data_IF_999104914036
#
_entry.id   IF_999104914036
#
_cell.length_a   1.000
_cell.length_b   1.000
_cell.length_c   1.000
_cell.angle_alpha   90.00
_cell.angle_beta   90.00
_cell.angle_gamma   90.00
#
_symmetry.space_group_name_H-M   'P 1'
#
loop_
_entity.id
_entity.type
_entity.pdbx_description
1 polymer ?
#
# COMPACT_ATOMS: atom_id res chain seq x y z
N UNK A 1 19.00 10.00 4.12
CA UNK A 1 18.49 10.38 2.47
C UNK A 1 17.07 9.73 2.09
N UNK A 2 16.15 11.13 2.24
CA UNK A 2 14.40 10.60 1.87
C UNK A 2 14.78 10.37 -0.08
N UNK A 3 14.72 8.85 -0.36
CA UNK A 3 14.61 8.46 -1.83
C UNK A 3 13.57 9.51 -2.55
N UNK A 4 14.30 9.98 -3.83
CA UNK A 4 13.29 10.57 -4.84
C UNK A 4 12.12 9.50 -5.11
N UNK A 5 11.07 10.36 -4.90
CA UNK A 5 9.86 9.84 -4.81
C UNK A 5 9.65 9.42 -6.44
N UNK A 6 8.91 8.14 -6.84
CA UNK A 6 8.73 8.08 -8.34
C UNK A 6 7.89 8.66 -8.88
N UNK A 7 7.96 9.61 -10.18
CA UNK A 7 7.12 10.21 -10.61
C UNK A 7 6.15 9.66 -11.10
N UNK A 8 5.00 10.24 -11.20
CA UNK A 8 3.50 9.76 -11.47
C UNK A 8 4.17 8.37 -13.11
N UNK A 9 4.44 8.83 -13.95
CA UNK A 9 5.03 8.72 -15.32
C UNK A 9 5.51 7.26 -15.43
N UNK A 10 6.54 7.12 -14.02
CA UNK A 10 7.60 5.96 -13.73
C UNK A 10 6.94 5.26 -12.63
N UNK A 11 5.32 5.37 -12.44
CA UNK A 11 4.56 4.12 -11.85
C UNK A 11 4.24 2.53 -12.24
N UNK A 12 4.77 1.95 -11.55
CA UNK A 12 5.00 0.32 -11.69
C UNK A 12 3.04 -0.03 -11.85
N UNK A 13 2.52 0.37 -13.23
CA UNK A 13 0.97 0.27 -13.16
C UNK A 13 0.07 -1.07 -14.41
N UNK A 14 1.15 -1.44 -15.10
CA UNK A 14 1.27 -2.89 -15.49
C UNK A 14 1.53 -3.82 -14.67
N UNK A 15 2.42 -3.74 -13.58
CA UNK A 15 2.60 -4.88 -12.48
C UNK A 15 2.16 -5.89 -12.18
N UNK A 16 2.11 -7.06 -12.48
CA UNK A 16 1.00 -8.45 -12.02
C UNK A 16 0.39 -8.34 -10.60
N UNK A 17 1.30 -7.31 -9.76
CA UNK A 17 1.08 -7.34 -8.61
C UNK A 17 0.51 -6.32 -7.96
N UNK A 18 -0.10 -5.29 -8.73
CA UNK A 18 -1.05 -4.17 -8.57
C UNK A 18 -2.32 -4.50 -9.20
N UNK A 19 -2.10 -5.73 -10.51
CA UNK A 19 -3.69 -6.44 -10.91
C UNK A 19 -3.84 -7.00 -9.55
N UNK A 20 -3.32 -7.98 -9.17
CA UNK A 20 -3.45 -8.74 -8.16
C UNK A 20 -4.09 -8.09 -6.24
N UNK A 21 -3.44 -7.06 -6.63
CA UNK A 21 -4.03 -6.31 -5.22
C UNK A 21 -5.59 -5.39 -5.28
N UNK A 22 -5.31 -4.88 -6.78
CA UNK A 22 -6.96 -4.05 -7.18
C UNK A 22 -7.78 -5.42 -7.07
N UNK A 23 -7.40 -6.50 -7.54
CA UNK A 23 -8.64 -7.74 -7.76
C UNK A 23 -9.08 -8.22 -6.23
N UNK A 24 -8.18 -8.12 -5.29
CA UNK A 24 -8.76 -8.57 -4.05
C UNK A 24 -9.25 -7.13 -3.62
N UNK A 25 -9.16 -6.04 -3.64
CA UNK A 25 -9.58 -4.74 -2.78
C UNK A 25 -11.24 -5.00 -3.55
N UNK A 26 -11.29 -5.19 -4.79
CA UNK A 26 -12.63 -5.19 -5.13
C UNK A 26 -13.37 -6.63 -5.15
N UNK A 27 -13.23 -7.44 -4.39
CA UNK A 27 -13.39 -8.29 -3.78
C UNK A 27 -13.85 -7.73 -2.46
N UNK A 28 -13.19 -6.97 -1.76
CA UNK A 28 -13.33 -6.55 -0.10
C UNK A 28 -12.67 -7.04 0.77
N UNK A 29 -11.52 -7.61 -0.08
CA UNK A 29 -10.18 -8.27 0.92
C UNK A 29 -9.12 -7.31 0.88
N UNK A 30 -7.93 -6.84 1.64
CA UNK A 30 -7.49 -6.19 1.99
C UNK A 30 -5.99 -6.81 1.74
N UNK A 31 -4.73 -5.74 1.18
CA UNK A 31 -3.54 -6.35 0.47
C UNK A 31 -1.89 -5.67 1.78
N UNK A 32 -1.12 -6.48 1.35
CA UNK A 32 0.11 -6.02 2.36
C UNK A 32 1.54 -5.67 1.00
N UNK A 33 1.92 -4.92 0.54
CA UNK A 33 2.93 -4.50 -0.07
C UNK A 33 3.95 -4.40 0.95
N UNK A 34 5.14 -5.73 0.82
CA UNK A 34 5.95 -6.14 1.83
C UNK A 34 7.71 -5.89 1.07
N UNK A 35 8.34 -5.20 0.92
CA UNK A 35 9.94 -5.38 0.80
C UNK A 35 10.55 -4.30 1.19
N UNK A 36 11.54 -4.42 0.41
CA UNK A 36 12.50 -3.34 0.58
C UNK A 36 12.62 -1.74 -0.49
N UNK A 37 13.01 -0.80 0.33
CA UNK A 37 13.35 0.40 -0.11
C UNK A 37 11.49 0.73 -0.76
N UNK A 38 12.02 1.71 -2.29
CA UNK A 38 10.84 2.67 -2.56
C UNK A 38 10.01 1.64 -2.89
N UNK A 39 10.20 0.37 -3.58
CA UNK A 39 9.17 -0.18 -4.27
C UNK A 39 7.40 -0.99 -3.83
N UNK A 40 7.50 -0.85 -3.14
CA UNK A 40 6.39 -1.11 -2.00
C UNK A 40 5.40 0.16 -2.16
N UNK A 41 6.03 1.62 -1.83
CA UNK A 41 5.29 2.85 -2.14
C UNK A 41 4.81 2.86 -3.51
N UNK A 42 5.64 2.91 -4.74
CA UNK A 42 5.56 2.83 -6.41
C UNK A 42 4.56 2.13 -6.18
N UNK A 43 3.91 0.33 -5.95
CA UNK A 43 2.89 -0.54 -6.19
C UNK A 43 1.93 0.19 -5.26
N UNK A 44 1.58 0.58 -4.23
CA UNK A 44 1.28 1.14 -3.27
C UNK A 44 0.50 2.54 -4.33
N UNK A 45 1.04 3.67 -4.73
CA UNK A 45 0.73 4.62 -5.61
C UNK A 45 0.02 4.36 -6.61
N UNK A 46 0.43 3.17 -7.15
CA UNK A 46 0.14 2.63 -8.70
C UNK A 46 -1.19 1.89 -8.60
N UNK A 47 -1.66 1.52 -7.48
CA UNK A 47 -2.67 0.62 -7.16
C UNK A 47 -3.52 2.07 -6.49
N UNK A 48 -3.47 2.86 -5.90
CA UNK A 48 -3.98 3.99 -5.61
C UNK A 48 -5.16 4.32 -6.83
N UNK A 49 -4.17 4.75 -8.21
CA UNK A 49 -4.30 5.35 -9.63
C UNK A 49 -5.34 4.13 -9.86
N UNK A 50 -5.07 3.21 -9.88
CA UNK A 50 -6.09 2.20 -10.74
C UNK A 50 -7.03 1.88 -10.24
N UNK A 51 -7.35 1.79 -8.87
CA UNK A 51 -8.53 1.65 -8.02
C UNK A 51 -9.43 3.07 -8.67
N UNK A 52 -8.67 4.07 -8.24
CA UNK A 52 -8.89 5.64 -8.60
C UNK A 52 -10.03 5.52 -10.13
N UNK A 53 -9.46 5.15 -11.36
CA UNK A 53 -9.39 4.75 -12.74
C UNK A 53 -10.93 3.82 -12.61
N UNK A 54 -10.86 2.87 -11.32
CA UNK A 54 -11.89 1.44 -11.52
C UNK A 54 -13.30 2.41 -10.83
N UNK A 55 -13.46 3.19 -10.51
CA UNK A 55 -14.51 4.25 -9.77
C UNK A 55 -14.62 3.92 -8.24
N UNK A 56 -13.36 3.89 -7.64
CA UNK A 56 -13.46 4.25 -6.75
C UNK A 56 -12.65 5.10 -6.01
N UNK A 57 -12.63 5.82 -4.53
CA UNK A 57 -12.39 6.84 -4.31
C UNK A 57 -11.38 6.50 -3.27
N UNK A 58 -10.03 6.14 -3.58
CA UNK A 58 -8.86 6.11 -2.84
C UNK A 58 -8.37 7.05 -2.30
N UNK A 59 -8.13 7.03 -0.88
CA UNK A 59 -7.39 7.83 -0.15
C UNK A 59 -5.37 7.34 -0.12
N UNK A 60 -4.52 8.19 -0.96
CA UNK A 60 -3.00 7.69 -0.02
C UNK A 60 -2.77 8.27 0.67
N UNK A 61 -2.25 7.63 2.11
CA UNK A 61 -1.95 8.26 3.29
C UNK A 61 -0.45 7.75 3.55
N UNK A 62 0.51 8.56 3.60
CA UNK A 62 2.06 8.48 4.09
C UNK A 62 2.19 8.75 5.38
N UNK A 63 2.44 7.75 6.42
CA UNK A 63 3.02 7.65 8.09
C UNK A 63 3.46 9.25 8.35
N UNK A 64 5.09 8.68 7.71
CA UNK A 64 5.92 9.99 7.78
C UNK A 64 5.37 11.50 7.68
N UNK A 65 3.98 11.67 7.25
CA UNK A 65 3.77 12.96 7.27
C UNK A 65 3.08 13.21 8.26
N UNK A 66 2.14 12.59 8.83
CA UNK A 66 1.62 12.54 10.00
C UNK A 66 2.22 13.29 11.23
N UNK A 67 1.62 14.34 11.66
CA UNK A 67 1.93 14.77 12.91
C UNK A 67 0.90 14.08 14.17
N UNK A 68 1.51 14.47 15.70
CA UNK A 68 1.27 13.34 16.85
C UNK A 68 -0.32 14.52 16.55
N UNK A 69 -1.42 13.99 17.41
CA UNK A 69 -2.68 14.19 17.51
C UNK A 69 -3.49 14.55 15.55
N UNK A 70 -3.30 14.10 14.56
CA UNK A 70 -4.09 14.48 13.60
C UNK A 70 -5.01 13.71 13.45
N UNK A 71 -6.30 13.92 13.45
CA UNK A 71 -7.15 13.36 12.06
C UNK A 71 -6.85 13.14 10.69
N UNK A 72 -7.88 12.80 10.12
CA UNK A 72 -7.71 12.78 8.62
C UNK A 72 -8.05 14.04 8.05
N UNK A 73 -9.20 14.95 8.40
CA UNK A 73 -9.06 16.34 8.49
C UNK A 73 -8.04 17.05 8.62
N UNK A 74 -7.49 16.70 9.06
CA UNK A 74 -6.02 17.57 9.48
C UNK A 74 -4.93 17.33 8.52
N UNK A 75 -4.78 15.89 7.92
CA UNK A 75 -3.87 15.34 6.90
C UNK A 75 -4.35 15.68 5.72
N UNK A 76 -5.62 15.83 4.94
CA UNK A 76 -6.10 16.13 3.97
C UNK A 76 -5.67 17.41 4.08
N UNK A 77 -6.24 18.35 4.78
CA UNK A 77 -6.17 20.16 4.50
C UNK A 77 -5.01 20.22 4.79
N UNK A 78 -3.56 19.72 4.98
CA UNK A 78 -2.58 20.19 4.90
C UNK A 78 -1.77 19.81 3.94
N UNK A 79 -2.29 18.38 2.88
CA UNK A 79 -1.37 17.50 2.29
C UNK A 79 -1.69 17.54 0.53
N UNK A 80 -3.26 18.34 0.38
CA UNK A 80 -3.87 18.05 -0.46
C UNK A 80 -2.94 17.87 -1.81
N UNK A 81 -2.35 19.10 -2.21
CA UNK A 81 -1.35 19.49 -3.46
C UNK A 81 -0.45 17.86 -3.07
N UNK A 82 0.38 17.98 -2.21
CA UNK A 82 0.49 16.84 -2.15
C UNK A 82 0.37 15.38 -2.48
N UNK A 83 -0.56 14.97 -2.44
CA UNK A 83 -1.28 13.69 -2.56
C UNK A 83 -1.73 13.79 -3.96
N UNK A 84 -2.35 14.56 -4.40
CA UNK A 84 -2.48 15.08 -5.99
C UNK A 84 -1.35 15.48 -6.61
N UNK A 85 0.33 15.47 -5.98
CA UNK A 85 0.83 15.06 -7.14
C UNK A 85 1.69 13.61 -6.79
N UNK A 86 1.38 13.01 -5.78
CA UNK A 86 1.94 11.19 -6.04
C UNK A 86 0.82 10.63 -6.58
N UNK A 87 -0.21 11.14 -6.60
CA UNK A 87 -1.23 10.03 -7.31
C UNK A 87 -2.18 10.69 -8.35
N UNK A 88 -1.56 11.97 -8.55
CA UNK A 88 -2.86 12.97 -9.97
C UNK A 88 -4.30 12.99 -9.62
N UNK A 89 -4.74 13.04 -8.64
CA UNK A 89 -5.90 13.23 -7.86
C UNK A 89 -6.58 14.04 -6.36
N UNK A 90 -7.41 14.64 -6.36
CA UNK A 90 -7.39 15.31 -4.96
C UNK A 90 -8.20 14.30 -4.21
N UNK A 91 -7.44 14.49 -2.75
CA UNK A 91 -8.20 13.34 -2.00
C UNK A 91 -9.99 13.57 -1.95
N UNK A 92 -10.57 12.17 -2.22
CA UNK A 92 -11.98 13.38 -1.54
C UNK A 92 -12.29 12.87 0.05
N UNK A 93 -13.72 13.44 0.38
CA UNK A 93 -13.74 13.71 1.50
C UNK A 93 -14.40 12.63 1.99
N UNK A 94 -14.82 11.91 1.06
CA UNK A 94 -15.67 11.11 1.19
C UNK A 94 -15.23 9.58 0.57
N UNK A 95 -14.16 8.67 1.11
CA UNK A 95 -13.74 7.61 0.40
C UNK A 95 -13.75 6.63 0.84
N UNK A 96 -14.14 5.40 0.14
CA UNK A 96 -14.17 3.86 0.62
C UNK A 96 -12.85 3.06 0.56
N UNK A 97 -11.67 3.77 -0.13
CA UNK A 97 -10.22 2.99 0.26
C UNK A 97 -9.52 3.68 0.76
N UNK A 98 -8.65 3.29 1.59
CA UNK A 98 -7.14 3.91 2.29
C UNK A 98 -5.85 2.97 2.09
N UNK A 99 -5.40 3.57 1.20
CA UNK A 99 -3.84 3.15 1.07
C UNK A 99 -3.04 3.63 2.55
N UNK A 100 -2.18 2.90 2.92
CA UNK A 100 -1.22 3.59 4.01
C UNK A 100 0.21 2.96 3.17
N UNK A 101 1.16 4.18 3.63
CA UNK A 101 2.10 4.37 3.20
C UNK A 101 3.33 3.90 4.55
N UNK A 102 3.81 3.14 4.86
CA UNK A 102 5.18 3.52 6.33
C UNK A 102 4.20 2.88 6.88
N UNK A 103 3.42 1.70 6.69
CA UNK A 103 2.58 1.16 7.77
C UNK A 103 3.42 0.89 9.28
N UNK A 104 4.80 0.15 9.05
CA UNK A 104 5.30 -0.20 10.82
C UNK A 104 5.41 1.37 11.63
N UNK A 105 5.42 2.58 11.17
CA UNK A 105 4.97 3.88 11.97
C UNK A 105 3.97 3.51 13.12
N UNK A 106 2.63 2.95 12.55
CA UNK A 106 1.67 2.82 13.27
C UNK A 106 1.83 1.96 14.54
N UNK A 107 2.84 0.76 14.25
CA UNK A 107 3.36 -0.27 15.06
C UNK A 107 4.55 0.70 16.06
N UNK A 108 5.30 1.33 15.72
CA UNK A 108 6.57 2.15 16.15
C UNK A 108 6.17 3.06 17.09
N UNK A 109 5.38 3.99 16.54
CA UNK A 109 4.14 4.77 17.38
C UNK A 109 3.01 5.08 17.52
N UNK A 110 2.12 4.00 18.51
CA UNK A 110 0.58 4.12 18.37
C UNK A 110 -0.26 5.24 18.57
N UNK A 111 0.27 5.82 19.71
CA UNK A 111 -0.36 6.71 20.19
C UNK A 111 -0.14 8.21 19.27
N UNK A 112 0.98 8.56 18.27
CA UNK A 112 1.04 9.55 17.52
C UNK A 112 -0.01 9.42 16.32
N UNK A 113 -0.24 7.92 15.89
CA UNK A 113 -1.42 7.73 14.82
C UNK A 113 -2.65 7.52 15.44
N UNK A 114 -3.01 6.72 16.63
CA UNK A 114 -4.49 6.41 17.04
C UNK A 114 -5.83 7.04 16.52
N UNK A 115 -5.83 8.78 16.63
CA UNK A 115 -6.44 8.93 15.45
C UNK A 115 -7.17 8.73 14.16
N UNK A 116 -5.94 9.34 13.61
CA UNK A 116 -5.79 8.75 12.11
C UNK A 116 -6.27 7.37 11.83
N UNK A 117 -5.84 6.85 12.45
CA UNK A 117 -5.77 4.71 12.52
C UNK A 117 -7.53 4.88 12.45
N UNK A 118 -8.10 5.61 13.76
CA UNK A 118 -9.37 5.26 14.23
C UNK A 118 -10.23 5.49 13.07
N UNK A 119 -10.18 6.58 12.84
CA UNK A 119 -11.09 7.05 11.41
C UNK A 119 -10.81 6.79 10.16
N UNK A 120 -9.53 5.85 9.98
CA UNK A 120 -9.55 5.21 8.30
C UNK A 120 -9.83 3.36 8.80
N UNK A 121 -10.39 3.46 9.98
CA UNK A 121 -10.63 1.50 10.24
C UNK A 121 -11.66 1.50 9.74
N UNK A 122 -11.44 0.18 9.09
CA UNK A 122 -12.65 -0.77 7.94
C UNK A 122 -12.51 0.00 6.39
N UNK A 123 -11.59 1.05 6.66
CA UNK A 123 -11.43 1.40 5.11
C UNK A 123 -10.25 1.36 4.71
N UNK A 124 -8.94 1.14 5.73
CA UNK A 124 -7.49 0.28 5.14
C UNK A 124 -8.25 -1.01 3.86
N UNK A 125 -7.50 -0.76 2.79
CA UNK A 125 -7.39 -2.02 2.13
C UNK A 125 -6.04 -2.47 1.52
N UNK A 126 -5.33 -1.23 1.40
CA UNK A 126 -3.67 -1.74 1.44
C UNK A 126 -2.63 -1.28 2.43
N UNK A 127 -1.85 -1.91 2.88
CA UNK A 127 -0.64 -1.08 3.48
C UNK A 127 0.83 -1.71 3.00
N UNK A 128 1.17 -0.04 2.71
CA UNK A 128 2.98 -0.84 2.25
C UNK A 128 3.48 -1.00 3.62
N UNK A 129 4.92 -2.06 3.84
CA UNK A 129 4.89 -2.15 5.04
C UNK A 129 6.51 -2.58 4.91
N UNK A 130 7.61 -2.81 6.05
CA UNK A 130 8.71 -3.71 5.94
C UNK A 130 8.35 -5.31 6.27
N UNK A 131 9.29 -6.10 5.38
CA UNK A 131 8.66 -7.77 5.23
C UNK A 131 8.41 -8.26 6.57
N UNK A 132 9.24 -7.74 7.85
CA UNK A 132 9.71 -8.46 8.99
C UNK A 132 8.64 -7.86 9.59
N UNK A 133 8.00 -6.64 9.30
CA UNK A 133 6.65 -6.31 10.59
C UNK A 133 5.45 -6.81 10.04
N UNK A 134 5.20 -7.79 8.95
CA UNK A 134 3.64 -7.94 8.65
C UNK A 134 3.13 -8.19 9.78
N UNK A 135 3.36 -9.26 11.20
CA UNK A 135 2.52 -9.76 11.71
C UNK A 135 1.85 -8.45 12.77
N UNK A 136 3.30 -7.51 12.76
CA UNK A 136 2.76 -6.71 13.77
C UNK A 136 1.95 -5.37 13.19
N UNK A 137 1.78 -5.54 11.34
CA UNK A 137 1.38 -4.28 11.10
C UNK A 137 -0.16 -4.87 10.74
N UNK A 138 -0.17 -6.27 11.00
CA UNK A 138 -1.57 -6.70 10.56
C UNK A 138 -2.56 -6.77 11.98
N UNK A 139 -1.94 -6.84 12.75
CA UNK A 139 -2.37 -6.70 14.41
C UNK A 139 -2.85 -5.30 14.67
N UNK A 140 -2.23 -4.33 13.83
CA UNK A 140 -2.75 -2.85 13.69
C UNK A 140 -4.13 -2.51 12.71
N UNK A 141 -4.05 -3.34 11.49
CA UNK A 141 -5.03 -2.99 10.33
C UNK A 141 -5.81 -3.99 9.80
N UNK A 142 -5.50 -5.31 10.43
CA UNK A 142 -6.19 -6.43 10.04
C UNK A 142 -5.75 -7.46 9.52
N UNK A 143 -6.28 -8.37 9.08
CA UNK A 143 -5.74 -9.39 7.73
C UNK A 143 -6.07 -8.85 6.28
N UNK A 144 -4.81 -9.49 6.00
CA UNK A 144 -4.67 -9.16 4.49
C UNK A 144 -3.54 -10.00 3.49
N UNK A 145 -3.95 -9.86 1.91
CA UNK A 145 -2.88 -10.58 1.18
C UNK A 145 -1.30 -9.91 1.27
N UNK A 146 -0.58 -11.01 1.87
CA UNK A 146 1.11 -10.41 1.98
C UNK A 146 1.20 -10.19 -0.10
N UNK A 147 1.78 -9.76 -0.46
CA UNK A 147 2.05 -9.26 -2.08
C UNK A 147 3.76 -8.39 -1.56
N UNK A 148 4.91 -9.22 -1.83
CA UNK A 148 6.29 -9.04 -1.57
C UNK A 148 6.67 -8.42 -3.41
N UNK A 149 7.44 -7.59 -2.84
CA UNK A 149 7.64 -6.30 -4.16
C UNK A 149 9.11 -6.69 -3.66
N UNK A 150 10.17 -7.27 -5.20
CA UNK A 150 11.38 -7.48 -5.03
C UNK A 150 11.84 -6.26 -5.28
N UNK A 151 13.36 -5.86 -4.92
CA UNK A 151 13.89 -4.66 -5.09
C UNK A 151 14.49 -4.53 -6.40
N UNK A 152 14.67 -3.51 -6.87
CA UNK A 152 15.69 -3.96 -8.23
C UNK A 152 16.95 -3.85 -8.03
N UNK A 153 17.65 -5.30 -8.69
CA UNK A 153 18.71 -6.18 -8.73
C UNK A 153 18.57 -7.32 -8.35
N UNK A 154 17.54 -7.69 -8.14
CA UNK A 154 17.71 -9.36 -8.44
C UNK A 154 17.29 -10.00 -9.81
N UNK A 155 18.60 -10.03 -10.32
CA UNK A 155 19.09 -11.24 -11.44
C UNK A 155 17.82 -11.93 -11.77
N UNK A 156 17.11 -12.45 -12.54
CA UNK A 156 16.09 -13.71 -13.24
C UNK A 156 16.78 -15.11 -12.43
N UNK A 157 16.79 -15.28 -10.99
CA UNK A 157 17.33 -16.97 -10.63
C UNK A 157 16.37 -17.73 -11.57
N UNK A 158 17.01 -18.38 -11.92
CA UNK A 158 16.88 -19.31 -13.14
C UNK A 158 16.26 -20.26 -12.85
N UNK A 159 15.14 -20.79 -13.36
CA UNK A 159 14.42 -22.32 -13.84
C UNK A 159 14.42 -23.45 -12.37
N UNK A 160 13.26 -23.59 -12.18
CA UNK A 160 13.19 -24.99 -11.27
C UNK A 160 11.71 -25.13 -11.93
N UNK A 161 11.39 -27.05 -12.15
CA UNK A 161 10.48 -26.92 -13.27
C UNK A 161 9.21 -27.35 -12.37
N UNK A 162 7.88 -26.97 -12.58
CA UNK A 162 6.94 -27.90 -12.40
C UNK A 162 6.57 -27.94 -10.89
N UNK A 163 5.15 -27.17 -10.48
CA UNK A 163 4.47 -28.27 -9.13
C UNK A 163 3.63 -27.21 -8.71
N UNK A 164 2.56 -26.63 -9.27
CA UNK A 164 1.70 -25.92 -7.93
C UNK A 164 1.20 -27.04 -6.54
N UNK A 165 1.49 -26.00 -5.75
CA UNK A 165 1.39 -26.59 -3.98
C UNK A 165 0.70 -25.61 -3.61
N UNK A 166 -0.42 -25.73 -3.25
CA UNK A 166 -1.66 -25.12 -2.92
C UNK A 166 -1.23 -25.27 -1.40
N UNK A 167 -0.39 -24.99 -0.62
CA UNK A 167 -0.53 -24.59 0.80
C UNK A 167 -0.70 -23.44 1.25
N UNK A 168 -1.66 -23.00 2.04
CA UNK A 168 -1.49 -21.89 3.16
C UNK A 168 -1.59 -20.53 3.25
N UNK A 169 -2.72 -19.63 1.77
CA UNK A 169 -2.43 -18.31 1.81
C UNK A 169 -1.38 -17.37 1.36
N UNK A 170 -0.19 -18.52 0.80
CA UNK A 170 0.87 -17.66 0.20
C UNK A 170 0.56 -17.88 -1.16
N UNK A 171 0.21 -16.74 -2.43
CA UNK A 171 0.14 -16.90 -4.12
C UNK A 171 1.91 -16.37 -4.34
N UNK A 172 2.19 -17.09 -4.50
CA UNK A 172 3.99 -17.01 -5.56
C UNK A 172 3.41 -17.19 -7.26
N UNK A 173 3.04 -15.91 -7.03
CA UNK A 173 3.51 -16.01 -8.55
C UNK A 173 4.09 -16.25 -9.55
N UNK A 174 4.01 -17.62 -10.05
CA UNK A 174 4.97 -17.76 -11.32
C UNK A 174 3.75 -18.12 -12.46
N UNK A 175 4.72 -17.19 -13.61
CA UNK A 175 4.20 -16.93 -14.66
C UNK A 175 4.98 -18.36 -16.07
N UNK A 176 4.17 -18.63 -16.70
CA UNK A 176 4.23 -19.51 -18.17
C UNK A 176 4.14 -18.64 -18.86
#
# INVERSE_FOLDING_TARGET
>A
MLGEEIPLEGLPYEAQEVAVAASQIMGGGSVYFLGPGPGKTAMLRALAVSLYKAGFTPIYIKLEWVKYSWGLANYIDKYVERHKELVGFEPAKDFDVALVDDGELAVEYPKAYAELISELRGRIRAVAARTEDLDAVAAVFGDGLPIYVKGDGARPRAKAPFGLALIGSTIEVEVI
#
